data_IF_544764133322
#
_entry.id   IF_544764133322
#
_cell.length_a   1.000
_cell.length_b   1.000
_cell.length_c   1.000
_cell.angle_alpha   90.00
_cell.angle_beta   90.00
_cell.angle_gamma   90.00
#
_symmetry.space_group_name_H-M   'P 1'
#
loop_
_entity.id
_entity.type
_entity.pdbx_description
1 polymer ?
#
# COMPACT_ATOMS: atom_id res chain seq x y z
N UNK A 1 41.85 -4.54 11.76
CA UNK A 1 41.87 -4.53 12.99
C UNK A 1 42.87 -3.85 13.53
N UNK A 2 42.59 -2.15 13.69
CA UNK A 2 43.98 -1.28 13.89
C UNK A 2 43.44 -1.29 15.10
N UNK A 3 44.44 -1.34 16.30
CA UNK A 3 44.22 -1.25 17.37
C UNK A 3 45.23 0.54 17.50
N UNK A 4 44.32 1.26 18.23
CA UNK A 4 44.23 2.66 19.11
C UNK A 4 45.56 2.45 20.37
N UNK A 5 46.70 3.20 19.82
CA UNK A 5 47.42 3.55 20.69
C UNK A 5 46.95 5.15 21.60
N UNK A 6 46.98 5.06 22.87
CA UNK A 6 46.42 6.32 23.82
C UNK A 6 47.72 6.17 24.68
N UNK A 7 48.18 7.63 25.09
CA UNK A 7 49.09 7.76 25.86
C UNK A 7 48.60 8.63 26.79
N UNK A 8 48.83 8.33 28.59
CA UNK A 8 47.58 9.17 29.73
C UNK A 8 48.94 9.92 30.19
N UNK A 9 49.29 10.99 29.76
CA UNK A 9 49.86 11.69 31.01
C UNK A 9 49.37 12.89 31.60
N UNK A 10 49.49 12.86 32.99
CA UNK A 10 49.04 13.94 34.26
C UNK A 10 47.36 13.72 33.84
N UNK A 11 46.70 12.68 33.56
CA UNK A 11 45.02 13.22 33.32
C UNK A 11 44.64 14.28 32.06
N UNK A 12 45.40 14.60 31.26
CA UNK A 12 45.05 14.81 29.79
C UNK A 12 45.45 14.02 28.81
N UNK A 13 44.48 13.46 28.57
CA UNK A 13 44.54 12.50 27.18
C UNK A 13 45.32 13.38 25.75
N UNK A 14 46.06 13.31 24.60
CA UNK A 14 46.52 13.66 23.72
C UNK A 14 46.55 12.33 22.68
N UNK A 15 45.63 13.23 21.68
CA UNK A 15 45.41 12.50 20.48
C UNK A 15 46.64 12.83 19.54
N UNK A 16 47.80 11.92 19.88
CA UNK A 16 48.75 11.79 19.05
C UNK A 16 48.63 11.85 17.62
N UNK A 17 47.36 11.57 16.61
CA UNK A 17 47.02 11.41 15.78
C UNK A 17 46.68 12.98 15.31
N UNK A 18 47.73 13.52 14.27
CA UNK A 18 47.04 14.49 13.54
C UNK A 18 45.84 14.23 12.58
N UNK A 19 44.67 14.82 12.87
CA UNK A 19 43.53 15.10 11.81
C UNK A 19 44.12 14.83 10.74
N UNK A 20 43.84 13.51 9.70
CA UNK A 20 44.23 13.73 8.07
C UNK A 20 43.62 14.39 7.61
N UNK A 21 43.67 15.39 7.26
CA UNK A 21 42.87 16.57 6.38
C UNK A 21 42.73 15.76 5.12
N UNK A 22 41.57 15.15 4.97
CA UNK A 22 41.65 15.15 3.58
C UNK A 22 40.82 16.09 2.50
N UNK A 23 41.98 16.54 1.39
CA UNK A 23 42.12 17.39 0.78
C UNK A 23 40.91 17.05 -0.49
N UNK A 24 39.90 17.19 -0.24
CA UNK A 24 38.36 17.09 -1.12
C UNK A 24 38.42 18.45 -2.38
N UNK A 25 38.58 18.10 -3.15
CA UNK A 25 38.59 19.35 -4.54
C UNK A 25 36.94 19.90 -4.06
N UNK A 26 37.41 21.48 -4.91
CA UNK A 26 35.83 22.34 -4.26
C UNK A 26 35.01 21.45 -5.60
N UNK A 27 35.35 20.29 -6.68
CA UNK A 27 34.64 20.05 -7.17
C UNK A 27 33.72 18.47 -6.28
N UNK A 28 34.48 17.55 -5.65
CA UNK A 28 33.80 17.02 -5.33
C UNK A 28 32.85 17.00 -3.96
N UNK A 29 33.29 18.42 -3.21
CA UNK A 29 32.28 19.27 -2.34
C UNK A 29 30.68 19.93 -3.31
N UNK A 30 31.26 20.44 -4.46
CA UNK A 30 30.23 20.82 -5.40
C UNK A 30 28.97 19.16 -5.67
N UNK A 31 29.90 18.63 -5.83
CA UNK A 31 29.00 17.10 -6.43
C UNK A 31 28.23 16.38 -5.49
N UNK A 32 28.98 16.18 -4.63
CA UNK A 32 28.17 15.57 -3.36
C UNK A 32 27.24 16.73 -2.67
N UNK A 33 27.21 18.05 -2.66
CA UNK A 33 26.09 19.07 -2.78
C UNK A 33 24.58 18.81 -3.59
N UNK A 34 25.45 18.57 -4.90
CA UNK A 34 24.54 18.36 -6.39
C UNK A 34 23.94 16.27 -5.59
N UNK A 35 24.44 15.88 -5.50
CA UNK A 35 24.07 14.38 -5.59
C UNK A 35 23.07 14.60 -4.02
N UNK A 36 23.39 15.42 -3.05
CA UNK A 36 22.40 15.29 -1.89
C UNK A 36 20.94 16.23 -2.20
N UNK A 37 21.47 16.93 -3.01
CA UNK A 37 19.94 17.79 -3.47
C UNK A 37 19.17 17.57 -4.13
N UNK A 38 19.70 16.28 -5.55
CA UNK A 38 19.00 15.82 -6.26
C UNK A 38 18.40 14.23 -5.68
N UNK A 39 19.00 13.51 -4.97
CA UNK A 39 18.29 12.42 -3.85
C UNK A 39 17.05 13.33 -3.01
N UNK A 40 16.94 14.76 -2.45
CA UNK A 40 16.06 14.98 -1.75
C UNK A 40 14.99 15.34 -3.46
N UNK A 41 15.33 15.38 -4.02
CA UNK A 41 14.63 15.63 -5.14
C UNK A 41 13.66 14.74 -5.97
N UNK A 42 14.49 13.68 -6.24
CA UNK A 42 13.94 12.34 -6.05
C UNK A 42 12.65 11.49 -5.47
N UNK A 43 13.30 12.13 -3.78
CA UNK A 43 12.44 11.36 -2.75
C UNK A 43 10.87 12.32 -3.29
N UNK A 44 11.20 13.63 -3.06
CA UNK A 44 10.10 14.21 -2.92
C UNK A 44 9.01 14.12 -4.52
N UNK A 45 9.96 13.72 -5.60
CA UNK A 45 8.95 12.98 -6.89
C UNK A 45 8.51 11.50 -6.55
N UNK A 46 9.32 11.18 -5.78
CA UNK A 46 8.56 9.97 -5.43
C UNK A 46 7.74 9.63 -4.49
N UNK A 47 7.60 10.33 -3.26
CA UNK A 47 6.33 11.04 -2.23
C UNK A 47 5.46 11.70 -3.53
N UNK A 48 5.54 12.21 -4.26
CA UNK A 48 4.37 13.30 -4.86
C UNK A 48 3.42 12.02 -5.82
N UNK A 49 4.88 11.15 -6.30
CA UNK A 49 3.96 10.03 -7.11
C UNK A 49 2.77 8.89 -6.74
N UNK A 50 3.70 8.59 -5.27
CA UNK A 50 3.11 7.52 -4.20
C UNK A 50 1.67 8.44 -3.71
N UNK A 51 1.47 9.37 -3.44
CA UNK A 51 0.15 10.74 -3.02
C UNK A 51 -0.57 10.49 -4.15
N UNK A 52 -0.35 10.61 -5.69
CA UNK A 52 -0.82 10.66 -6.41
C UNK A 52 -1.63 9.63 -6.62
N UNK A 53 -1.22 8.29 -6.74
CA UNK A 53 -1.41 7.29 -7.10
C UNK A 53 -2.34 6.88 -6.06
N UNK A 54 -2.08 7.10 -4.58
CA UNK A 54 -3.42 6.65 -3.48
C UNK A 54 -4.09 7.79 -3.83
N UNK A 55 -4.36 8.96 -4.03
CA UNK A 55 -5.43 10.01 -4.38
C UNK A 55 -6.31 9.07 -5.40
N UNK A 56 -5.20 8.78 -6.69
CA UNK A 56 -6.76 8.23 -7.94
C UNK A 56 -7.05 6.76 -7.57
N UNK A 57 -6.56 6.14 -6.72
CA UNK A 57 -7.19 4.98 -5.73
C UNK A 57 -8.21 5.01 -5.21
N UNK A 58 -8.50 6.14 -4.19
CA UNK A 58 -9.71 7.25 -3.44
C UNK A 58 -10.43 7.05 -4.71
N UNK A 59 -10.20 8.30 -5.33
CA UNK A 59 -10.74 8.63 -6.63
C UNK A 59 -11.90 7.51 -7.34
N UNK A 60 -11.06 6.28 -7.78
CA UNK A 60 -11.29 5.14 -8.80
C UNK A 60 -12.53 4.48 -7.87
N UNK A 61 -12.83 4.20 -6.31
CA UNK A 61 -13.77 4.19 -5.24
C UNK A 61 -14.77 5.00 -4.58
N UNK A 62 -14.58 5.96 -5.19
CA UNK A 62 -15.71 7.09 -4.86
C UNK A 62 -16.33 6.87 -6.28
N UNK A 63 -15.87 7.17 -7.26
CA UNK A 63 -16.71 7.15 -8.64
C UNK A 63 -17.65 5.91 -8.94
N UNK A 64 -16.97 4.42 -8.20
CA UNK A 64 -17.58 3.26 -8.02
C UNK A 64 -18.62 3.71 -7.24
N UNK A 65 -18.50 3.92 -5.93
CA UNK A 65 -19.82 3.96 -5.24
C UNK A 65 -20.71 5.16 -5.54
N UNK A 66 -20.11 6.19 -6.65
CA UNK A 66 -20.98 6.52 -6.75
C UNK A 66 -21.80 6.60 -7.83
N UNK A 67 -21.29 5.81 -8.81
CA UNK A 67 -22.19 4.71 -10.00
C UNK A 67 -23.06 4.39 -9.80
N UNK A 68 -22.87 3.17 -8.43
CA UNK A 68 -23.80 2.07 -7.52
C UNK A 68 -24.68 2.35 -6.98
N UNK A 69 -24.67 4.16 -6.07
CA UNK A 69 -25.43 4.86 -5.26
C UNK A 69 -25.11 3.50 -3.81
N UNK A 70 -23.59 3.65 -3.50
CA UNK A 70 -23.16 3.15 -2.35
C UNK A 70 -22.98 4.42 -1.37
N UNK A 71 -23.33 4.16 0.16
CA UNK A 71 -22.88 5.52 0.64
C UNK A 71 -21.77 5.34 1.52
N UNK A 72 -21.16 3.88 0.95
CA UNK A 72 -19.42 3.64 1.93
C UNK A 72 -19.11 2.28 1.20
N UNK A 73 -17.78 2.32 1.53
CA UNK A 73 -16.95 1.46 1.05
C UNK A 73 -17.83 -0.45 1.89
N UNK A 74 -18.29 0.11 3.16
CA UNK A 74 -19.04 -1.32 4.06
C UNK A 74 -20.62 -0.85 3.95
N UNK A 75 -20.98 0.36 3.31
CA UNK A 75 -22.17 0.27 3.79
C UNK A 75 -23.01 -0.35 2.27
N UNK A 76 -23.81 -1.21 2.96
CA UNK A 76 -24.74 -2.01 2.34
C UNK A 76 -25.67 -1.05 1.17
N UNK A 77 -25.85 -1.09 0.14
CA UNK A 77 -26.85 -0.55 -0.76
C UNK A 77 -28.22 -1.19 -0.38
N UNK A 78 -29.38 -0.71 0.55
CA UNK A 78 -30.46 -0.67 0.21
C UNK A 78 -31.45 -0.40 -0.88
N UNK A 79 -32.25 -1.53 -1.44
CA UNK A 79 -33.04 -1.31 -2.83
C UNK A 79 -34.52 -0.27 -2.13
N UNK A 80 -35.10 0.23 -2.95
CA UNK A 80 -35.94 1.14 -2.65
C UNK A 80 -37.27 0.51 -1.87
N UNK A 81 -37.20 -0.74 -1.80
CA UNK A 81 -38.37 -1.43 -0.48
C UNK A 81 -37.67 -2.25 0.02
N UNK A 82 -36.52 -2.20 0.60
CA UNK A 82 -36.02 -3.02 2.38
C UNK A 82 -35.98 -4.09 1.66
N UNK A 83 -36.03 -4.74 0.70
CA UNK A 83 -35.79 -6.30 0.23
C UNK A 83 -34.72 -7.13 0.07
N UNK A 84 -33.61 -5.86 -0.65
CA UNK A 84 -32.25 -6.40 -0.87
C UNK A 84 -31.06 -5.23 -0.69
N UNK A 85 -30.02 -6.45 -0.33
CA UNK A 85 -28.97 -5.49 0.90
C UNK A 85 -27.90 -6.54 -0.45
N UNK A 86 -27.24 -5.52 -1.03
CA UNK A 86 -26.21 -5.61 -1.77
C UNK A 86 -24.57 -4.81 -1.40
N UNK A 87 -23.78 -5.12 -1.28
CA UNK A 87 -22.18 -4.54 -0.76
C UNK A 87 -21.61 -4.29 -1.74
N UNK A 88 -20.72 -3.27 -2.21
CA UNK A 88 -20.11 -2.76 -3.15
C UNK A 88 -18.96 -4.13 -3.86
N UNK A 89 -18.53 -4.73 -2.84
CA UNK A 89 -17.99 -6.16 -2.85
C UNK A 89 -18.35 -7.34 -3.65
N UNK A 90 -20.02 -6.94 -3.77
CA UNK A 90 -20.80 -8.16 -4.59
C UNK A 90 -20.91 -7.43 -5.81
N UNK A 91 -21.56 -6.19 -5.24
CA UNK A 91 -21.26 -5.86 -7.28
C UNK A 91 -20.11 -5.70 -8.01
N UNK A 92 -18.99 -5.09 -7.41
CA UNK A 92 -17.21 -5.32 -8.09
C UNK A 92 -17.16 -6.74 -8.80
N UNK A 93 -17.66 -7.79 -7.67
CA UNK A 93 -17.33 -9.52 -8.58
C UNK A 93 -18.37 -9.50 -9.74
N UNK A 94 -19.83 -9.14 -8.98
CA UNK A 94 -20.93 -9.63 -10.45
C UNK A 94 -20.18 -8.78 -12.14
N UNK A 95 -19.76 -8.01 -11.82
CA UNK A 95 -19.38 -6.98 -13.18
C UNK A 95 -18.05 -7.55 -13.49
N UNK A 96 -17.48 -8.92 -12.26
CA UNK A 96 -16.01 -9.05 -12.95
C UNK A 96 -14.91 -8.25 -12.91
N UNK A 97 -14.75 -7.20 -12.15
CA UNK A 97 -13.84 -6.46 -11.85
C UNK A 97 -12.81 -6.41 -10.64
N UNK A 98 -12.03 -7.01 -10.92
CA UNK A 98 -11.21 -7.59 -9.81
C UNK A 98 -10.25 -6.45 -9.70
N UNK A 99 -9.46 -5.57 -10.45
CA UNK A 99 -9.13 -4.26 -10.04
C UNK A 99 -10.00 -3.48 -8.64
N UNK A 100 -11.10 -3.34 -9.05
CA UNK A 100 -12.48 -2.58 -8.16
C UNK A 100 -12.09 -3.26 -6.82
N UNK A 101 -12.36 -5.22 -6.94
CA UNK A 101 -12.32 -5.86 -5.54
C UNK A 101 -11.24 -5.35 -4.87
N UNK A 102 -9.93 -6.05 -5.55
CA UNK A 102 -8.55 -5.55 -4.60
C UNK A 102 -8.67 -4.16 -3.67
N UNK A 103 -9.02 -3.11 -5.01
CA UNK A 103 -8.90 -1.55 -4.20
C UNK A 103 -10.02 -1.62 -3.04
N UNK A 104 -10.94 -2.21 -2.98
CA UNK A 104 -12.09 -2.38 -2.02
C UNK A 104 -11.61 -2.70 -0.63
N UNK A 105 -11.07 -3.96 -0.85
CA UNK A 105 -10.56 -4.74 0.08
C UNK A 105 -9.16 -4.41 0.70
N UNK A 106 -8.21 -3.66 -0.11
CA UNK A 106 -6.85 -2.97 0.52
C UNK A 106 -7.81 -1.64 0.77
N UNK A 107 -8.28 -1.07 1.03
CA UNK A 107 -9.75 0.26 1.86
C UNK A 107 -10.22 -0.53 2.84
N UNK A 108 -10.00 -1.96 3.32
CA UNK A 108 -10.89 -2.66 4.40
C UNK A 108 -12.77 -2.90 4.17
N UNK A 109 -12.87 -3.28 2.97
CA UNK A 109 -14.09 -3.86 3.02
C UNK A 109 -14.08 -5.08 3.39
N UNK A 110 -15.18 -5.77 3.64
CA UNK A 110 -15.51 -6.87 4.62
C UNK A 110 -15.62 -8.12 3.21
N UNK A 111 -14.31 -8.22 3.08
CA UNK A 111 -14.63 -9.62 1.67
C UNK A 111 -15.55 -11.23 2.55
N UNK A 112 -15.92 -11.15 3.64
CA UNK A 112 -16.74 -12.14 4.22
C UNK A 112 -18.14 -11.81 4.24
N UNK A 113 -18.72 -10.46 3.97
CA UNK A 113 -19.76 -10.25 4.13
C UNK A 113 -20.92 -10.67 3.38
N UNK A 114 -22.01 -11.42 3.83
CA UNK A 114 -23.01 -11.70 3.79
C UNK A 114 -24.10 -11.20 3.01
N UNK A 115 -24.45 -11.00 1.67
CA UNK A 115 -25.30 -10.24 1.45
C UNK A 115 -27.00 -10.81 1.44
N UNK A 116 -27.79 -10.29 0.64
CA UNK A 116 -29.27 -10.58 1.30
C UNK A 116 -29.40 -11.99 1.02
N UNK A 117 -29.05 -12.89 0.44
CA UNK A 117 -29.42 -14.17 -0.49
C UNK A 117 -28.22 -15.42 0.90
N UNK A 118 -27.66 -14.71 1.78
CA UNK A 118 -26.60 -15.45 2.83
C UNK A 118 -25.02 -15.68 2.08
N UNK A 119 -25.26 -15.02 0.23
CA UNK A 119 -24.10 -15.27 -0.46
C UNK A 119 -22.49 -14.30 -0.38
N UNK A 120 -21.80 -15.13 -0.03
CA UNK A 120 -19.83 -14.07 0.35
C UNK A 120 -20.43 -13.47 -1.07
N UNK A 121 -19.22 -12.33 -1.80
CA UNK A 121 -19.10 -11.98 -2.74
C UNK A 121 -18.12 -12.42 -3.54
N UNK A 122 -17.12 -13.88 -3.02
CA UNK A 122 -17.05 -14.60 -4.14
C UNK A 122 -18.10 -15.89 -4.63
N UNK A 123 -19.20 -16.05 -3.88
CA UNK A 123 -20.21 -16.85 -4.58
C UNK A 123 -20.98 -15.74 -5.22
N UNK A 124 -20.93 -14.93 -5.09
CA UNK A 124 -21.61 -14.24 -6.29
C UNK A 124 -20.91 -13.73 -7.96
N UNK A 125 -19.96 -14.34 -8.24
CA UNK A 125 -19.12 -14.31 -9.22
C UNK A 125 -19.65 -14.97 -10.43
N UNK A 126 -20.74 -14.28 -11.37
CA UNK A 126 -21.24 -15.10 -12.16
C UNK A 126 -20.83 -15.82 -13.97
N UNK A 127 -19.18 -15.93 -13.52
CA UNK A 127 -18.65 -16.29 -14.99
C UNK A 127 -17.64 -16.95 -14.56
N UNK A 128 -17.08 -18.16 -14.97
CA UNK A 128 -15.98 -19.00 -14.75
C UNK A 128 -14.56 -18.17 -15.01
N UNK A 129 -14.66 -17.18 -15.36
CA UNK A 129 -13.02 -16.59 -15.20
C UNK A 129 -13.01 -15.57 -13.94
N UNK A 130 -13.70 -15.46 -13.54
CA UNK A 130 -12.89 -15.15 -11.63
C UNK A 130 -12.44 -15.99 -10.79
N UNK A 131 -12.21 -17.23 -11.04
CA UNK A 131 -11.71 -18.29 -10.33
C UNK A 131 -10.64 -18.39 -11.22
N UNK A 132 -10.07 -18.54 -12.14
CA UNK A 132 -8.89 -18.88 -12.97
C UNK A 132 -7.59 -18.27 -13.13
N UNK A 133 -7.78 -17.82 -11.57
CA UNK A 133 -6.44 -17.09 -11.16
C UNK A 133 -6.01 -17.82 -10.33
N UNK A 134 -4.66 -18.89 -9.92
CA UNK A 134 -4.25 -19.82 -9.34
C UNK A 134 -3.72 -18.47 -8.04
N UNK A 135 -4.08 -18.72 -6.88
CA UNK A 135 -3.80 -17.96 -5.68
C UNK A 135 -4.57 -17.46 -5.00
N UNK A 136 -5.78 -17.48 -5.07
CA UNK A 136 -6.66 -16.73 -4.14
C UNK A 136 -7.60 -18.29 -3.12
N UNK A 137 -7.70 -18.95 -3.50
CA UNK A 137 -7.97 -20.85 -3.10
C UNK A 137 -7.05 -21.03 -2.14
N UNK A 138 -5.88 -20.91 -2.36
CA UNK A 138 -4.89 -21.63 -1.40
C UNK A 138 -4.87 -20.96 0.00
N UNK A 139 -4.91 -19.48 -0.25
CA UNK A 139 -4.78 -18.92 1.40
C UNK A 139 -6.37 -18.72 2.12
N UNK A 140 -7.30 -18.87 1.44
CA UNK A 140 -8.41 -18.70 2.06
C UNK A 140 -9.31 -20.35 2.04
N UNK A 141 -8.51 -21.38 1.97
CA UNK A 141 -8.95 -22.51 2.17
C UNK A 141 -8.76 -22.91 3.47
N UNK A 142 -9.62 -22.34 4.59
CA UNK A 142 -9.78 -23.00 5.97
C UNK A 142 -10.74 -24.32 5.47
N UNK A 143 -10.47 -24.98 5.92
CA UNK A 143 -11.40 -26.58 6.19
C UNK A 143 -12.32 -26.23 6.42
N UNK A 144 -13.74 -26.34 5.75
CA UNK A 144 -14.74 -26.88 6.09
C UNK A 144 -14.85 -28.76 6.62
N UNK A 145 -14.06 -28.26 7.64
CA UNK A 145 -14.39 -30.00 8.24
C UNK A 145 -15.70 -29.78 9.52
N UNK A 146 -16.58 -30.59 9.62
CA UNK A 146 -17.97 -30.85 10.22
C UNK A 146 -17.86 -30.02 11.50
#
# INVERSE_FOLDING_TARGET
MEEFAFEQVGGRVKLLETPKMFVCSQEEVRAYGAAREQRKREEMEQERRRRHRTQKELQDIQDFLGAHHFPDVNSAQSSWWGFKRTYPLHTAVREGNWRMYQLLVKHGANRQQKDSQGKRPCECAVKKTFFQRPGLTSKLALPFAN
#
